data_IF_267362759849
#
_entry.id   IF_267362759849
#
_cell.length_a   1.000
_cell.length_b   1.000
_cell.length_c   1.000
_cell.angle_alpha   90.00
_cell.angle_beta   90.00
_cell.angle_gamma   90.00
#
_symmetry.space_group_name_H-M   'P 1'
#
loop_
_entity.id
_entity.type
_entity.pdbx_description
1 polymer ?
#
# COMPACT_ATOMS: atom_id res chain seq x y z
N UNK A 1 56.34 37.70 -8.38
CA UNK A 1 54.95 38.47 -9.24
C UNK A 1 54.08 37.54 -10.37
N UNK A 2 54.71 36.75 -10.36
CA UNK A 2 54.14 35.88 -11.96
C UNK A 2 53.12 34.47 -11.32
N UNK A 3 52.67 34.49 -9.75
CA UNK A 3 51.52 33.59 -9.50
C UNK A 3 50.43 34.05 -8.70
N UNK A 4 50.09 35.07 -8.88
CA UNK A 4 49.04 36.00 -8.32
C UNK A 4 47.74 35.80 -9.20
N UNK A 5 48.16 35.63 -11.07
CA UNK A 5 47.24 35.58 -11.73
C UNK A 5 46.44 34.70 -12.17
N UNK A 6 47.65 33.45 -12.04
CA UNK A 6 46.43 31.62 -12.40
C UNK A 6 45.06 32.14 -11.62
N UNK A 7 44.63 32.42 -10.59
CA UNK A 7 44.41 31.81 -9.36
C UNK A 7 42.67 32.66 -9.54
N UNK A 8 42.74 33.55 -10.39
CA UNK A 8 41.54 34.46 -10.51
C UNK A 8 41.03 34.32 -11.60
N UNK A 9 42.14 33.49 -13.11
CA UNK A 9 40.62 33.02 -13.68
C UNK A 9 40.22 31.27 -13.79
N UNK A 10 40.44 30.26 -12.87
CA UNK A 10 39.44 29.55 -12.57
C UNK A 10 38.11 29.71 -12.36
N UNK A 11 38.01 31.16 -12.28
CA UNK A 11 36.38 31.34 -11.31
C UNK A 11 35.41 31.52 -12.52
N UNK A 12 35.82 31.46 -13.84
CA UNK A 12 34.54 31.93 -14.99
C UNK A 12 34.56 30.78 -15.61
N UNK A 13 34.02 29.71 -14.97
CA UNK A 13 33.20 28.67 -15.90
C UNK A 13 32.08 29.17 -15.99
N UNK A 14 32.00 29.35 -17.10
CA UNK A 14 30.31 29.90 -17.20
C UNK A 14 29.43 28.57 -17.19
N UNK A 15 28.48 27.71 -15.84
CA UNK A 15 27.60 26.83 -16.05
C UNK A 15 26.46 27.72 -16.42
N UNK A 16 26.81 27.34 -17.67
CA UNK A 16 25.60 27.16 -18.71
C UNK A 16 24.46 26.58 -18.97
N UNK A 17 23.10 27.13 -17.99
CA UNK A 17 21.86 26.22 -17.51
C UNK A 17 21.82 26.97 -16.45
N UNK A 18 20.24 26.83 -16.55
CA UNK A 18 19.69 27.10 -15.25
C UNK A 18 19.92 26.31 -13.93
N UNK A 19 20.13 26.91 -12.85
CA UNK A 19 20.82 25.93 -11.68
C UNK A 19 20.13 24.82 -11.38
N UNK A 20 20.67 23.52 -11.25
CA UNK A 20 19.64 22.66 -10.60
C UNK A 20 18.82 22.63 -9.15
N UNK A 21 17.61 22.44 -9.27
CA UNK A 21 16.55 22.79 -8.25
C UNK A 21 17.54 21.69 -6.81
N UNK A 22 17.68 22.12 -5.89
CA UNK A 22 18.10 21.43 -4.79
C UNK A 22 16.75 20.60 -3.99
N UNK A 23 16.11 19.56 -4.09
CA UNK A 23 14.54 19.33 -3.11
C UNK A 23 15.58 18.01 -2.28
N UNK A 24 14.81 18.43 -0.96
CA UNK A 24 15.00 17.30 -0.40
C UNK A 24 14.59 16.10 -0.37
N UNK A 25 15.03 14.82 -0.87
CA UNK A 25 14.73 13.63 -1.56
C UNK A 25 14.28 13.06 -0.30
N UNK A 26 14.53 13.18 1.13
CA UNK A 26 14.34 12.10 1.76
C UNK A 26 12.49 12.93 2.35
N UNK A 27 12.43 14.10 1.81
CA UNK A 27 10.81 14.34 2.36
C UNK A 27 9.92 13.56 0.85
N UNK A 28 10.41 13.81 -0.18
CA UNK A 28 9.85 13.19 -1.35
C UNK A 28 9.38 11.53 -1.36
N UNK A 29 10.50 10.71 -1.05
CA UNK A 29 9.87 9.64 -1.11
C UNK A 29 9.33 9.08 0.28
N UNK A 30 9.24 10.10 1.28
CA UNK A 30 8.15 9.97 2.73
C UNK A 30 6.95 10.18 2.22
N UNK A 31 7.01 11.34 1.08
CA UNK A 31 5.24 11.68 0.22
C UNK A 31 4.86 10.23 -0.33
N UNK A 32 5.96 9.75 -1.23
CA UNK A 32 5.68 8.70 -2.24
C UNK A 32 5.27 7.45 -1.25
N UNK A 33 6.07 6.96 -0.37
CA UNK A 33 5.31 6.08 0.60
C UNK A 33 4.05 6.32 1.20
N UNK A 34 3.48 7.74 1.20
CA UNK A 34 2.28 7.35 1.47
C UNK A 34 1.40 7.54 0.36
N UNK A 35 1.59 7.36 -1.15
CA UNK A 35 1.38 7.14 -2.40
C UNK A 35 0.29 8.40 -2.51
N UNK A 36 1.15 9.48 -2.60
CA UNK A 36 1.36 11.10 -3.19
C UNK A 36 1.24 10.80 -4.55
N UNK A 37 0.47 11.58 -5.13
CA UNK A 37 0.69 11.90 -6.35
C UNK A 37 1.76 12.50 -6.89
N UNK A 38 2.24 12.84 -8.25
CA UNK A 38 2.84 13.45 -8.44
C UNK A 38 2.58 14.63 -8.81
N UNK A 39 1.50 15.50 -8.68
CA UNK A 39 1.11 16.49 -8.67
C UNK A 39 0.99 17.34 -7.18
N UNK A 40 0.27 16.45 -6.15
CA UNK A 40 0.49 16.47 -4.49
C UNK A 40 2.18 16.53 -4.36
N UNK A 41 3.17 15.84 -4.87
CA UNK A 41 4.39 16.00 -4.37
C UNK A 41 4.82 17.44 -4.97
N UNK A 42 4.57 17.60 -6.01
CA UNK A 42 5.11 18.95 -6.63
C UNK A 42 4.03 20.27 -5.86
N UNK A 43 2.86 20.23 -5.44
CA UNK A 43 2.56 21.03 -4.75
C UNK A 43 3.15 21.30 -3.59
N UNK A 44 4.06 20.31 -2.70
CA UNK A 44 4.26 20.13 -1.21
C UNK A 44 5.76 20.70 -1.58
N UNK A 45 6.31 20.06 -2.20
CA UNK A 45 7.79 20.78 -2.71
C UNK A 45 7.78 21.98 -3.71
N UNK A 46 6.89 22.83 -3.28
CA UNK A 46 6.99 23.71 -4.47
C UNK A 46 7.75 23.82 -5.89
N UNK A 47 7.35 22.70 -6.71
CA UNK A 47 7.93 22.92 -7.81
C UNK A 47 6.92 22.33 -9.01
N UNK A 48 7.25 22.33 -10.10
CA UNK A 48 7.05 21.76 -11.27
C UNK A 48 7.16 20.42 -11.42
N UNK A 49 5.99 19.80 -11.78
CA UNK A 49 5.80 18.07 -11.64
C UNK A 49 6.69 17.69 -13.14
N UNK A 50 7.20 18.31 -14.18
CA UNK A 50 8.53 17.99 -15.07
C UNK A 50 9.73 18.05 -14.26
N UNK A 51 9.50 19.04 -13.66
CA UNK A 51 11.16 18.52 -12.74
C UNK A 51 11.31 17.08 -11.84
N UNK A 52 10.05 16.87 -11.20
CA UNK A 52 9.90 15.51 -10.17
C UNK A 52 10.39 14.36 -11.73
N UNK A 53 9.73 14.40 -12.31
CA UNK A 53 9.73 13.30 -13.28
C UNK A 53 10.86 12.85 -13.83
N UNK A 54 11.58 14.00 -14.31
CA UNK A 54 13.11 14.44 -14.91
C UNK A 54 14.18 13.75 -14.14
N UNK A 55 13.74 14.21 -12.61
CA UNK A 55 15.31 14.02 -12.20
C UNK A 55 15.23 12.85 -11.05
N UNK A 56 13.90 13.12 -10.05
CA UNK A 56 13.32 12.29 -9.23
C UNK A 56 12.19 11.05 -9.09
N UNK A 57 12.35 10.48 -10.35
CA UNK A 57 11.10 9.13 -10.95
C UNK A 57 11.48 8.50 -10.53
N UNK A 58 13.00 7.67 -10.24
CA UNK A 58 13.23 6.41 -9.28
C UNK A 58 12.89 6.52 -7.70
N UNK A 59 12.94 7.43 -7.45
CA UNK A 59 12.92 7.90 -5.84
C UNK A 59 12.09 7.63 -5.45
N UNK A 60 10.65 8.42 -6.63
CA UNK A 60 9.44 8.55 -6.31
C UNK A 60 8.92 6.80 -6.65
N UNK A 61 9.18 6.14 -7.51
CA UNK A 61 8.84 4.90 -7.62
C UNK A 61 9.15 4.36 -6.52
N UNK A 62 10.46 4.29 -5.83
CA UNK A 62 10.70 3.34 -4.77
C UNK A 62 9.85 3.33 -3.55
N UNK A 63 9.66 4.64 -3.28
CA UNK A 63 8.98 4.74 -2.28
C UNK A 63 7.60 4.19 -2.48
N UNK A 64 6.75 4.27 -3.43
CA UNK A 64 5.41 4.04 -3.68
C UNK A 64 5.40 2.38 -3.98
N UNK A 65 6.45 1.69 -4.22
CA UNK A 65 6.75 0.47 -3.92
C UNK A 65 7.02 -0.03 -2.46
N UNK A 66 7.30 0.76 -1.89
CA UNK A 66 7.61 0.67 -0.33
C UNK A 66 6.05 1.10 0.09
N UNK A 67 5.38 1.77 0.11
CA UNK A 67 3.88 2.27 0.16
C UNK A 67 3.15 1.19 -0.32
N UNK A 68 3.26 0.39 -1.35
CA UNK A 68 2.08 -0.32 -1.42
C UNK A 68 2.52 -1.87 -1.08
N UNK A 69 3.80 -2.14 -0.35
CA UNK A 69 4.02 -2.81 0.66
C UNK A 69 3.31 -3.19 1.62
N UNK A 70 3.88 -1.53 2.41
CA UNK A 70 3.01 -1.21 3.78
C UNK A 70 1.56 -1.42 3.82
N UNK A 71 1.28 -0.82 2.78
CA UNK A 71 -0.60 -1.49 2.40
C UNK A 71 -0.75 -2.50 2.58
N UNK A 72 -0.22 -3.59 1.56
CA UNK A 72 -0.24 -4.80 1.50
C UNK A 72 -0.47 -5.67 2.78
N UNK A 73 0.72 -5.43 3.75
CA UNK A 73 0.90 -5.36 5.10
C UNK A 73 -0.42 -5.59 6.16
N UNK A 74 -0.81 -3.94 5.97
CA UNK A 74 -2.04 -3.63 6.48
C UNK A 74 -3.46 -4.43 5.90
N UNK A 75 -3.71 -4.63 4.92
CA UNK A 75 -4.42 -5.22 4.42
C UNK A 75 -4.52 -6.86 4.93
N UNK A 76 -3.54 -7.44 4.96
CA UNK A 76 -3.18 -8.98 5.13
C UNK A 76 -3.93 -8.52 7.32
N UNK A 77 -3.34 -7.88 8.35
CA UNK A 77 -3.51 -7.50 9.57
C UNK A 77 -5.44 -7.85 9.25
N UNK A 78 -5.66 -6.38 8.83
CA UNK A 78 -7.22 -6.09 8.18
C UNK A 78 -7.76 -7.47 8.33
N UNK A 79 -7.49 -8.45 6.92
CA UNK A 79 -8.06 -9.64 6.58
C UNK A 79 -7.93 -10.47 8.01
N UNK A 80 -7.19 -10.64 8.74
CA UNK A 80 -6.86 -11.40 10.30
C UNK A 80 -7.66 -10.84 10.89
N UNK A 81 -8.33 -9.75 11.16
CA UNK A 81 -9.10 -9.93 12.31
C UNK A 81 -10.21 -9.64 11.86
N UNK A 82 -10.69 -10.22 10.82
CA UNK A 82 -12.08 -10.68 10.79
C UNK A 82 -12.75 -9.50 9.50
N UNK A 83 -12.10 -8.92 8.99
CA UNK A 83 -12.19 -8.23 7.38
C UNK A 83 -12.65 -8.55 6.49
N UNK A 84 -14.28 -9.05 6.14
CA UNK A 84 -14.26 -9.97 5.63
C UNK A 84 -14.38 -9.54 4.11
N UNK A 85 -14.34 -8.22 3.64
CA UNK A 85 -14.09 -7.28 2.79
C UNK A 85 -12.74 -7.49 1.83
N UNK A 86 -11.86 -7.59 2.73
CA UNK A 86 -10.41 -7.26 2.70
C UNK A 86 -9.89 -9.44 2.15
N UNK A 87 -10.64 -9.96 3.23
CA UNK A 87 -10.64 -11.51 2.51
C UNK A 87 -10.85 -11.89 1.64
N UNK A 88 -12.22 -10.78 0.80
CA UNK A 88 -13.03 -11.69 -0.31
C UNK A 88 -11.74 -11.08 -1.33
N UNK A 89 -10.95 -9.47 -1.36
CA UNK A 89 -10.02 -8.74 -1.93
C UNK A 89 -9.14 -10.00 -2.55
N UNK A 90 -8.62 -10.22 -1.36
CA UNK A 90 -7.54 -11.21 -1.22
C UNK A 90 -7.65 -12.69 -1.55
N UNK A 91 -8.40 -12.70 -1.63
CA UNK A 91 -9.11 -14.62 -2.29
C UNK A 91 -9.41 -14.40 -4.14
N UNK A 92 -9.52 -13.15 -4.59
CA UNK A 92 -9.57 -12.98 -5.71
C UNK A 92 -8.44 -12.53 -6.10
N UNK A 93 -7.89 -11.62 -5.53
CA UNK A 93 -6.60 -11.08 -5.96
C UNK A 93 -5.14 -12.39 -5.89
N UNK A 94 -4.81 -12.87 -4.74
CA UNK A 94 -4.12 -14.29 -4.48
C UNK A 94 -4.22 -15.43 -4.98
N UNK A 95 -6.06 -15.82 -4.73
CA UNK A 95 -6.35 -17.31 -5.02
C UNK A 95 -6.82 -16.94 -6.12
N UNK A 96 -7.24 -16.31 -7.15
CA UNK A 96 -7.65 -16.23 -8.31
C UNK A 96 -9.34 -16.55 -8.10
N UNK A 97 -9.52 -16.69 -7.06
CA UNK A 97 -11.13 -16.71 -6.52
C UNK A 97 -12.31 -15.76 -7.67
N UNK A 98 -12.25 -15.93 -8.58
CA UNK A 98 -13.35 -14.93 -9.38
C UNK A 98 -14.56 -15.41 -9.49
N UNK A 99 -15.42 -14.52 -9.87
CA UNK A 99 -17.02 -14.46 -10.06
C UNK A 99 -17.23 -15.09 -11.24
N UNK A 100 -18.06 -16.12 -11.43
CA UNK A 100 -19.38 -16.43 -12.29
C UNK A 100 -19.65 -15.64 -13.57
N UNK A 101 -18.69 -15.78 -14.72
CA UNK A 101 -19.75 -14.47 -15.76
C UNK A 101 -20.68 -14.39 -16.33
N UNK A 102 -21.28 -16.06 -16.45
CA UNK A 102 -22.31 -16.37 -16.98
C UNK A 102 -23.57 -17.24 -15.63
N UNK A 103 -24.43 -16.72 -16.05
CA UNK A 103 -26.17 -16.87 -15.11
C UNK A 103 -26.16 -17.96 -14.64
N UNK A 104 -26.04 -19.04 -15.65
CA UNK A 104 -25.90 -20.70 -15.21
C UNK A 104 -24.77 -21.02 -14.37
N UNK A 105 -23.83 -20.50 -14.56
CA UNK A 105 -22.83 -20.52 -13.60
C UNK A 105 -22.61 -20.17 -12.38
N UNK A 106 -23.30 -19.18 -12.05
CA UNK A 106 -23.70 -18.69 -10.94
C UNK A 106 -24.86 -19.47 -10.24
N UNK A 107 -25.59 -19.90 -11.25
CA UNK A 107 -27.04 -21.05 -10.57
C UNK A 107 -26.17 -21.98 -10.09
N UNK A 108 -25.06 -22.47 -10.41
CA UNK A 108 -24.36 -23.82 -10.23
C UNK A 108 -23.46 -23.57 -8.89
N UNK A 109 -22.73 -22.39 -8.84
CA UNK A 109 -22.14 -22.02 -7.79
C UNK A 109 -23.06 -21.93 -6.42
N UNK A 110 -24.16 -21.30 -6.63
CA UNK A 110 -25.23 -21.15 -5.44
C UNK A 110 -25.99 -22.18 -5.14
N UNK A 111 -25.64 -23.17 -6.17
CA UNK A 111 -26.45 -24.78 -6.10
C UNK A 111 -25.38 -25.44 -4.61
N UNK A 112 -23.80 -25.52 -5.65
CA UNK A 112 -22.65 -25.89 -4.46
C UNK A 112 -22.70 -25.75 -3.60
N UNK A 113 -22.68 -24.13 -2.99
CA UNK A 113 -22.42 -23.53 -1.82
C UNK A 113 -24.03 -23.79 -0.83
N UNK A 114 -24.68 -24.34 -1.21
CA UNK A 114 -26.22 -24.99 -0.24
C UNK A 114 -26.05 -26.35 -0.41
N UNK A 115 -25.03 -27.34 -1.46
CA UNK A 115 -25.09 -28.85 -0.81
C UNK A 115 -23.61 -28.55 0.29
N UNK A 116 -22.84 -28.24 0.44
CA UNK A 116 -21.89 -28.06 1.34
C UNK A 116 -22.90 -27.57 2.50
N UNK A 117 -22.85 -28.38 3.30
CA UNK A 117 -23.83 -27.73 4.37
C UNK A 117 -22.84 -27.04 6.11
N UNK A 118 -22.51 -26.16 5.69
CA UNK A 118 -21.96 -25.07 6.42
C UNK A 118 -22.69 -25.06 7.99
N UNK A 119 -23.92 -25.64 7.70
CA UNK A 119 -25.06 -25.55 8.99
C UNK A 119 -24.41 -26.30 9.88
N UNK A 120 -23.06 -27.90 9.63
CA UNK A 120 -22.73 -28.69 11.18
C UNK A 120 -21.94 -27.83 11.03
N UNK A 121 -21.09 -26.95 10.41
CA UNK A 121 -19.61 -26.32 10.91
C UNK A 121 -20.35 -24.71 12.32
N UNK A 122 -21.36 -24.42 11.33
CA UNK A 122 -21.79 -22.83 12.67
C UNK A 122 -22.17 -23.47 13.66
N UNK A 123 -22.85 -24.77 13.84
CA UNK A 123 -23.65 -25.48 14.47
C UNK A 123 -22.27 -25.66 16.30
N UNK A 124 -21.49 -26.30 15.24
CA UNK A 124 -19.87 -26.44 16.31
C UNK A 124 -19.37 -25.54 17.18
N UNK A 125 -19.47 -24.40 15.96
CA UNK A 125 -18.49 -22.82 16.07
C UNK A 125 -19.63 -22.02 17.35
N UNK A 126 -20.93 -21.98 17.23
CA UNK A 126 -21.46 -21.58 18.18
C UNK A 126 -21.95 -21.79 19.52
N UNK A 127 -21.85 -23.37 19.86
CA UNK A 127 -21.81 -24.10 21.00
C UNK A 127 -20.30 -24.05 21.66
N UNK A 128 -19.39 -23.62 20.21
CA UNK A 128 -17.78 -23.62 21.63
C UNK A 128 -18.02 -22.48 21.75
N UNK A 129 -18.70 -21.10 21.18
CA UNK A 129 -18.17 -20.12 21.87
C UNK A 129 -19.31 -19.56 23.05
N UNK A 130 -20.45 -20.45 23.31
CA UNK A 130 -21.38 -20.84 24.16
C UNK A 130 -20.52 -21.07 25.67
N UNK A 131 -19.32 -22.11 25.12
CA UNK A 131 -18.72 -23.20 26.03
C UNK A 131 -17.88 -21.75 26.91
N UNK A 132 -17.25 -21.42 25.99
CA UNK A 132 -16.19 -19.62 26.50
C UNK A 132 -17.02 -19.07 27.00
N UNK A 133 -18.17 -18.61 26.98
CA UNK A 133 -18.77 -17.94 27.65
C UNK A 133 -19.53 -18.01 29.22
N UNK A 134 -19.71 -19.25 29.03
CA UNK A 134 -20.14 -19.31 30.52
C UNK A 134 -18.63 -19.83 31.42
N UNK A 135 -17.81 -20.45 30.41
CA UNK A 135 -16.54 -20.46 31.45
C UNK A 135 -15.44 -19.22 31.71
N UNK A 136 -15.95 -18.27 31.16
CA UNK A 136 -15.87 -16.84 31.27
C UNK A 136 -16.76 -16.37 32.72
N UNK A 137 -18.02 -16.47 32.17
CA UNK A 137 -18.88 -15.77 33.80
C UNK A 137 -18.42 -17.30 34.87
N UNK A 138 -17.93 -18.08 35.23
CA UNK A 138 -17.58 -18.72 35.97
C UNK A 138 -16.58 -18.96 37.04
N UNK A 139 -15.55 -17.94 35.74
CA UNK A 139 -14.21 -17.48 36.52
C UNK A 139 -14.22 -16.26 36.88
N UNK A 140 -14.99 -15.44 36.77
CA UNK A 140 -15.28 -13.73 36.74
C UNK A 140 -16.12 -13.50 38.23
N UNK A 141 -16.53 -15.00 39.03
CA UNK A 141 -17.70 -14.97 39.98
C UNK A 141 -16.97 -15.69 41.50
N UNK A 142 -15.48 -16.45 40.92
CA UNK A 142 -14.74 -17.09 42.12
C UNK A 142 -13.96 -15.69 42.57
#
# INVERSE_FOLDING_TARGET
MEEIEENHISKIKNKIGRPRLQLDEEQIINLAKINCTMIEIASVMKCSVDSLERNFADIIKRGQEEGKTSLRRHMWIAAEKGNITMQIWLSKQLLGMREPKTEEAKELANHIVKIIDFSSLKKERDEKKKERETHKQMKASK
#
